data_IF_527049297221
#
_entry.id   IF_527049297221
#
_cell.length_a   1.000
_cell.length_b   1.000
_cell.length_c   1.000
_cell.angle_alpha   90.00
_cell.angle_beta   90.00
_cell.angle_gamma   90.00
#
_symmetry.space_group_name_H-M   'P 1'
#
loop_
_entity.id
_entity.type
_entity.pdbx_description
1 polymer ?
#
# COMPACT_ATOMS: atom_id res chain seq x y z
N UNK A 1 14.42 -17.66 19.05
CA UNK A 1 13.39 -17.70 17.68
C UNK A 1 12.55 -16.15 17.99
N UNK A 2 13.23 -15.09 17.57
CA UNK A 2 12.22 -13.92 17.39
C UNK A 2 11.52 -13.77 16.49
N UNK A 3 10.11 -14.06 16.60
CA UNK A 3 9.13 -13.92 15.80
C UNK A 3 8.88 -12.72 14.88
N UNK A 4 9.14 -12.77 13.79
CA UNK A 4 8.95 -11.02 13.65
C UNK A 4 7.87 -10.39 13.86
N UNK A 5 8.38 -9.97 14.81
CA UNK A 5 6.76 -8.57 15.28
C UNK A 5 6.08 -8.02 13.90
N UNK A 6 5.25 -7.64 13.63
CA UNK A 6 4.71 -7.04 13.18
C UNK A 6 5.47 -5.60 12.25
N UNK A 7 6.55 -6.28 11.34
CA UNK A 7 6.91 -4.66 10.47
C UNK A 7 5.90 -3.89 9.96
N UNK A 8 5.76 -3.21 10.77
CA UNK A 8 4.89 -2.07 10.34
C UNK A 8 5.58 -0.79 9.36
N UNK A 9 4.89 -1.02 8.49
CA UNK A 9 5.82 0.24 7.29
C UNK A 9 5.01 1.32 7.39
N UNK A 10 5.00 2.27 6.36
CA UNK A 10 5.03 3.85 6.32
C UNK A 10 3.70 3.82 6.42
N UNK A 11 3.17 5.30 6.83
CA UNK A 11 1.74 5.35 7.38
C UNK A 11 0.67 5.73 6.37
N UNK A 12 -0.52 5.03 5.87
CA UNK A 12 -0.91 5.45 4.73
C UNK A 12 -0.73 7.11 4.84
N UNK A 13 -0.59 8.53 5.35
CA UNK A 13 -0.16 9.18 5.39
C UNK A 13 0.96 9.23 4.37
N UNK A 14 2.06 8.62 4.52
CA UNK A 14 3.58 8.99 3.63
C UNK A 14 3.17 7.93 2.45
N UNK A 15 2.37 7.02 2.44
CA UNK A 15 1.80 6.10 1.39
C UNK A 15 1.07 7.17 0.27
N UNK A 16 0.22 8.20 0.57
CA UNK A 16 -0.42 9.10 0.09
C UNK A 16 0.19 9.88 -0.31
N UNK A 17 1.25 10.62 0.25
CA UNK A 17 2.63 11.54 0.20
C UNK A 17 3.52 11.35 -1.44
N UNK A 18 3.77 10.47 -1.31
CA UNK A 18 4.54 9.68 -2.26
C UNK A 18 3.18 9.19 -3.42
N UNK A 19 2.35 8.63 -3.29
CA UNK A 19 1.76 8.53 -4.60
C UNK A 19 1.35 9.99 -5.20
N UNK A 20 1.00 11.17 -4.14
CA UNK A 20 0.86 12.54 -5.08
C UNK A 20 2.25 13.12 -5.56
N UNK A 21 3.18 12.47 -4.79
CA UNK A 21 4.36 12.74 -5.62
C UNK A 21 4.35 12.19 -6.84
N UNK A 22 4.34 10.96 -7.41
CA UNK A 22 4.12 10.01 -8.25
C UNK A 22 2.87 10.83 -9.62
N UNK A 23 1.82 11.14 -8.78
CA UNK A 23 0.97 12.17 -9.57
C UNK A 23 1.32 13.33 -9.98
N UNK A 24 1.83 13.87 -9.39
CA UNK A 24 2.36 15.43 -9.94
C UNK A 24 4.23 15.17 -10.92
N UNK A 25 4.43 13.96 -11.39
CA UNK A 25 5.65 13.93 -12.03
C UNK A 25 5.41 12.47 -12.76
N UNK A 26 3.92 12.61 -13.53
CA UNK A 26 3.70 11.48 -14.23
C UNK A 26 4.27 11.64 -15.55
N UNK A 27 5.19 12.61 -15.95
CA UNK A 27 6.55 12.04 -17.18
C UNK A 27 7.64 11.44 -16.65
N UNK A 28 7.71 11.00 -15.49
CA UNK A 28 8.56 9.94 -15.15
C UNK A 28 8.20 8.34 -15.06
N UNK A 29 6.95 8.14 -15.36
CA UNK A 29 6.44 6.96 -16.10
C UNK A 29 5.84 6.93 -17.69
N UNK A 30 6.17 5.48 -17.89
CA UNK A 30 6.01 5.53 -19.39
C UNK A 30 4.46 5.88 -19.81
N UNK A 31 4.42 6.56 -20.78
CA UNK A 31 3.27 7.40 -20.94
C UNK A 31 1.77 6.96 -21.14
N UNK A 32 1.96 5.48 -21.08
CA UNK A 32 0.28 5.19 -21.11
C UNK A 32 0.07 4.79 -19.95
N UNK A 33 0.78 4.53 -18.77
CA UNK A 33 0.90 4.61 -17.45
C UNK A 33 0.28 5.98 -16.73
N UNK A 34 0.96 6.79 -17.21
CA UNK A 34 0.66 8.41 -16.77
C UNK A 34 -0.70 8.76 -17.51
N UNK A 35 -1.09 8.87 -18.73
CA UNK A 35 -2.38 8.76 -18.82
C UNK A 35 -3.76 7.88 -17.79
N UNK A 36 -3.31 6.90 -17.46
CA UNK A 36 -4.29 5.70 -16.72
C UNK A 36 -4.27 6.58 -15.12
N UNK A 37 -3.18 6.80 -14.51
CA UNK A 37 -3.24 7.66 -13.33
C UNK A 37 -3.50 8.87 -12.96
N UNK A 38 -3.58 9.89 -14.76
CA UNK A 38 -4.59 10.88 -14.98
C UNK A 38 -5.75 10.70 -14.25
N UNK A 39 -6.23 10.06 -15.32
CA UNK A 39 -7.79 9.57 -15.33
C UNK A 39 -8.09 9.22 -14.34
N UNK A 40 -7.72 8.07 -13.61
CA UNK A 40 -8.38 7.85 -12.36
C UNK A 40 -6.91 7.49 -11.01
N UNK A 41 -6.89 9.04 -10.31
CA UNK A 41 -5.96 9.31 -9.44
C UNK A 41 -6.66 9.28 -8.05
N UNK A 42 -7.75 8.86 -7.91
CA UNK A 42 -8.45 8.63 -6.34
C UNK A 42 -8.06 6.88 -6.16
N UNK A 43 -8.16 6.43 -7.35
CA UNK A 43 -8.54 4.98 -7.53
C UNK A 43 -7.29 4.40 -7.06
N UNK A 44 -5.74 5.43 -7.57
CA UNK A 44 -4.56 4.83 -7.59
C UNK A 44 -4.55 5.41 -6.06
N UNK A 45 -4.41 6.37 -5.49
CA UNK A 45 -4.44 6.91 -4.42
C UNK A 45 -4.68 6.03 -3.00
N UNK A 46 -6.08 5.25 -3.48
CA UNK A 46 -6.55 4.47 -2.64
C UNK A 46 -6.12 2.94 -2.60
N UNK A 47 -5.79 2.47 -3.80
CA UNK A 47 -4.30 1.30 -4.12
C UNK A 47 -3.25 1.16 -3.27
N UNK A 48 -2.65 2.54 -3.09
CA UNK A 48 -1.59 2.91 -2.60
C UNK A 48 -1.59 3.22 -0.70
N UNK A 49 -2.93 2.71 -0.26
CA UNK A 49 -3.20 2.68 1.17
C UNK A 49 -4.10 1.46 1.36
N UNK A 50 -4.35 0.86 0.42
CA UNK A 50 -5.56 -0.33 0.65
C UNK A 50 -5.14 -1.49 1.47
N UNK A 51 -3.93 -1.92 1.18
CA UNK A 51 -2.84 -2.79 1.53
C UNK A 51 -2.68 -2.72 3.37
N UNK A 52 -2.86 -1.61 3.88
CA UNK A 52 -2.77 -1.25 5.30
C UNK A 52 -4.44 -0.90 6.01
N UNK A 53 -5.22 -0.56 5.28
CA UNK A 53 -6.42 -0.56 5.47
C UNK A 53 -7.02 -1.92 6.03
N UNK A 54 -8.09 -2.18 6.87
CA UNK A 54 -8.47 -3.07 7.81
C UNK A 54 -9.76 -4.28 6.60
N UNK A 55 -9.77 -3.55 5.55
CA UNK A 55 -10.38 -4.53 4.49
C UNK A 55 -9.52 -5.62 4.35
N UNK A 56 -8.30 -5.79 3.82
CA UNK A 56 -7.80 -6.65 3.51
C UNK A 56 -7.61 -7.32 4.82
N UNK A 57 -8.03 -7.12 6.00
CA UNK A 57 -7.71 -7.80 7.39
C UNK A 57 -8.90 -8.41 7.59
N UNK A 58 -9.69 -8.36 7.33
CA UNK A 58 -11.03 -8.95 7.94
C UNK A 58 -11.23 -10.57 7.20
N UNK A 59 -10.31 -10.47 6.14
CA UNK A 59 -10.73 -12.31 5.13
C UNK A 59 -9.26 -12.90 5.05
N UNK A 60 -8.29 -12.39 5.38
CA UNK A 60 -6.97 -13.22 5.33
C UNK A 60 -7.13 -14.35 5.84
N UNK A 61 -7.16 -15.91 5.29
CA UNK A 61 -7.49 -16.59 6.16
C UNK A 61 -5.81 -16.90 5.66
N UNK A 62 -5.30 -17.47 7.11
CA UNK A 62 -3.41 -17.59 7.50
C UNK A 62 -2.87 -18.10 6.09
N UNK A 63 -2.17 -17.76 5.49
CA UNK A 63 -1.36 -17.66 4.27
C UNK A 63 -0.90 -16.33 2.86
N UNK A 64 -2.46 -15.96 2.90
CA UNK A 64 -2.86 -14.80 2.01
C UNK A 64 -2.14 -13.05 2.40
N UNK A 65 -0.99 -13.01 2.97
CA UNK A 65 -1.00 -11.54 3.61
C UNK A 65 -0.96 -10.44 2.19
N UNK A 66 -1.70 -9.39 2.71
CA UNK A 66 -1.47 -8.19 1.94
C UNK A 66 -0.61 -7.79 1.62
N UNK A 67 0.57 -7.74 1.90
CA UNK A 67 1.97 -7.06 1.87
C UNK A 67 2.51 -8.62 1.04
N UNK A 68 2.48 -9.55 -0.16
CA UNK A 68 2.53 -10.28 -0.67
C UNK A 68 2.34 -9.98 -2.12
N UNK A 69 3.82 -9.97 -2.86
CA UNK A 69 3.97 -9.79 -4.34
C UNK A 69 2.86 -10.05 -5.03
N UNK A 70 2.76 -11.14 -4.91
CA UNK A 70 2.07 -12.27 -5.64
C UNK A 70 0.61 -12.05 -5.38
N UNK A 71 0.31 -11.27 -4.80
CA UNK A 71 -1.36 -11.25 -4.25
C UNK A 71 -1.33 -9.55 -4.95
N UNK A 72 -0.50 -8.53 -4.81
CA UNK A 72 -0.08 -7.52 -5.66
C UNK A 72 -0.28 -8.14 -7.01
N UNK A 73 0.59 -9.30 -7.58
CA UNK A 73 0.15 -9.45 -9.13
C UNK A 73 -1.09 -9.88 -9.41
N UNK A 74 -1.45 -10.62 -9.04
CA UNK A 74 -3.30 -10.80 -9.25
C UNK A 74 -3.69 -9.79 -9.34
N UNK A 75 -3.96 -8.96 -8.19
CA UNK A 75 -4.70 -8.13 -8.37
C UNK A 75 -4.47 -7.03 -9.54
N UNK A 76 -3.54 -6.53 -9.86
CA UNK A 76 -3.30 -6.24 -11.51
C UNK A 76 -3.69 -7.30 -12.70
N UNK A 77 -3.53 -8.33 -12.57
CA UNK A 77 -3.19 -9.13 -13.40
C UNK A 77 -5.17 -9.27 -14.29
N UNK A 78 -5.60 -9.21 -13.10
CA UNK A 78 -7.31 -9.22 -12.95
C UNK A 78 -8.23 -7.73 -12.84
N UNK A 79 -7.31 -6.47 -13.11
CA UNK A 79 -7.95 -5.60 -13.41
C UNK A 79 -8.38 -5.12 -14.34
N UNK A 80 -9.84 -5.26 -14.89
CA UNK A 80 -10.46 -5.46 -16.20
C UNK A 80 -10.78 -3.99 -16.25
N UNK A 81 -11.18 -3.11 -15.23
CA UNK A 81 -11.58 -1.59 -15.55
C UNK A 81 -10.51 -0.42 -15.65
N UNK A 82 -10.32 0.39 -15.96
CA UNK A 82 -9.13 1.36 -16.07
C UNK A 82 -9.08 1.63 -14.25
N UNK A 83 -10.27 2.06 -13.94
CA UNK A 83 -10.58 2.50 -12.27
C UNK A 83 -9.62 1.51 -12.01
N UNK A 84 -9.78 -0.22 -11.82
CA UNK A 84 -9.39 -0.87 -11.08
C UNK A 84 -7.70 -1.67 -11.29
N UNK A 85 -7.34 -1.03 -12.85
CA UNK A 85 -5.85 -0.92 -13.31
C UNK A 85 -5.26 0.25 -12.53
N UNK A 86 -5.69 1.54 -12.68
CA UNK A 86 -5.06 2.35 -11.69
C UNK A 86 -5.05 2.49 -10.11
N UNK A 87 -6.06 1.40 -9.39
CA UNK A 87 -6.06 1.45 -8.06
C UNK A 87 -4.78 -0.07 -7.80
N UNK A 88 -4.83 -0.83 -8.60
CA UNK A 88 -4.03 -2.06 -8.48
C UNK A 88 -2.11 -1.61 -8.92
N UNK A 89 -2.14 0.19 -9.74
CA UNK A 89 -1.06 0.15 -9.74
C UNK A 89 -0.51 0.77 -8.65
N UNK A 90 -1.62 1.37 -7.96
CA UNK A 90 -1.36 2.17 -6.76
C UNK A 90 -1.19 0.90 -5.43
N UNK A 91 -1.80 -0.01 -5.46
CA UNK A 91 -0.97 -1.36 -4.55
C UNK A 91 0.34 -1.79 -4.80
N UNK A 92 0.56 -1.98 -5.69
CA UNK A 92 1.84 -2.62 -6.05
C UNK A 92 3.15 -1.29 -5.89
N UNK A 93 2.72 -0.13 -5.73
CA UNK A 93 3.62 1.02 -5.74
C UNK A 93 3.66 1.05 -4.29
N UNK A 94 2.16 0.68 -3.17
CA UNK A 94 2.42 0.51 -1.62
C UNK A 94 3.87 -0.75 -1.59
N UNK A 95 3.66 -1.58 -1.96
CA UNK A 95 4.47 -2.82 -1.66
C UNK A 95 6.02 -2.52 -2.36
N UNK A 96 6.26 -1.55 -3.22
CA UNK A 96 7.65 -0.80 -3.79
C UNK A 96 7.85 0.10 -2.42
N UNK A 97 6.91 0.75 -1.82
CA UNK A 97 7.51 1.89 -1.30
C UNK A 97 7.79 0.91 0.20
N UNK A 98 7.17 -0.04 0.53
CA UNK A 98 7.47 -1.02 2.13
C UNK A 98 8.86 -1.46 1.44
N UNK A 99 9.71 -2.09 0.28
CA UNK A 99 10.76 -2.27 0.53
C UNK A 99 11.77 -1.36 0.45
N UNK A 100 11.42 -0.18 -0.17
CA UNK A 100 12.47 1.36 0.57
C UNK A 100 12.39 1.77 1.82
N UNK A 101 10.88 1.45 2.51
CA UNK A 101 11.31 1.89 3.73
C UNK A 101 11.85 0.45 4.74
N UNK A 102 11.93 -0.29 4.48
CA UNK A 102 12.33 -1.62 4.98
C UNK A 102 13.75 -2.11 5.38
N UNK A 103 14.10 -2.06 3.99
CA UNK A 103 15.89 -1.93 3.72
C UNK A 103 16.69 -0.76 3.62
N UNK A 104 16.14 0.28 3.48
CA UNK A 104 17.19 1.30 3.00
C UNK A 104 16.80 2.50 4.48
N UNK A 105 15.62 2.77 4.42
CA UNK A 105 15.28 3.86 5.22
C UNK A 105 15.32 3.67 6.92
N UNK A 106 14.71 2.56 7.49
CA UNK A 106 14.82 2.17 8.39
C UNK A 106 16.05 1.82 9.23
N UNK A 107 16.45 1.14 8.60
CA UNK A 107 17.67 0.66 9.13
C UNK A 107 18.84 1.52 9.36
N UNK A 108 18.94 2.77 8.02
CA UNK A 108 19.51 3.57 8.21
C UNK A 108 19.65 4.49 9.51
N UNK A 109 18.24 5.06 9.74
CA UNK A 109 17.60 6.07 10.63
C UNK A 109 18.44 5.14 12.14
N UNK A 110 18.17 3.90 12.34
CA UNK A 110 18.55 3.33 13.49
C UNK A 110 20.40 3.17 13.93
N UNK A 111 20.80 3.58 12.60
CA UNK A 111 22.67 3.04 12.74
C UNK A 111 22.94 4.79 12.88
N UNK A 112 22.32 5.58 12.06
CA UNK A 112 23.01 7.06 12.63
C UNK A 112 22.16 7.65 13.56
N UNK A 113 21.35 7.33 14.26
CA UNK A 113 20.88 7.79 15.86
C UNK A 113 20.89 7.02 16.71
N UNK A 114 21.98 6.44 17.13
CA UNK A 114 22.29 5.94 18.64
C UNK A 114 21.87 6.61 20.04
N UNK A 115 21.86 7.57 20.10
CA UNK A 115 21.14 7.70 21.34
C UNK A 115 19.59 6.99 21.30
N UNK A 116 18.64 6.56 20.22
CA UNK A 116 17.16 6.11 20.34
C UNK A 116 17.04 5.46 20.13
N UNK A 117 17.99 4.33 20.40
CA UNK A 117 18.06 2.74 20.86
C UNK A 117 16.98 2.30 21.25
N UNK A 118 16.42 3.32 22.41
CA UNK A 118 15.46 2.76 23.42
C UNK A 118 13.74 3.19 22.43
N UNK A 119 13.40 4.13 21.63
CA UNK A 119 12.66 4.30 20.54
C UNK A 119 12.62 3.37 18.92
N UNK A 120 11.49 2.30 19.69
CA UNK A 120 11.48 1.58 18.64
C UNK A 120 10.65 1.92 17.11
N UNK A 121 10.45 1.39 15.73
CA UNK A 121 10.12 1.71 14.52
C UNK A 121 9.09 2.46 14.41
N UNK A 122 7.96 2.35 14.98
CA UNK A 122 6.87 3.72 15.55
C UNK A 122 7.29 5.19 15.55
N UNK A 123 8.33 4.95 16.24
CA UNK A 123 9.44 6.36 16.21
C UNK A 123 9.41 7.04 15.15
N UNK A 124 10.22 6.44 14.22
CA UNK A 124 10.77 7.04 12.96
C UNK A 124 9.22 7.14 12.20
N UNK A 125 8.12 6.50 12.01
CA UNK A 125 6.97 6.60 11.03
C UNK A 125 6.71 7.74 11.26
N UNK A 126 5.93 8.11 12.82
CA UNK A 126 5.29 8.91 13.30
C UNK A 126 6.41 10.32 13.21
N UNK A 127 7.22 10.05 13.19
CA UNK A 127 8.21 10.82 12.81
C UNK A 127 8.61 11.86 11.68
N UNK A 128 8.52 11.10 10.18
CA UNK A 128 8.08 11.67 8.79
C UNK A 128 6.77 11.87 8.97
N UNK A 129 5.95 11.36 9.47
CA UNK A 129 4.23 12.13 9.57
C UNK A 129 4.37 13.69 9.86
N UNK A 130 5.47 13.17 11.11
CA UNK A 130 5.15 14.80 11.84
C UNK A 130 6.12 15.99 10.55
N UNK A 131 6.93 15.45 10.19
CA UNK A 131 7.87 16.41 9.15
C UNK A 131 7.12 16.51 7.81
N UNK A 132 6.10 15.55 7.31
CA UNK A 132 5.32 15.73 6.24
C UNK A 132 4.14 17.10 6.55
N UNK A 133 3.61 16.57 7.80
CA UNK A 133 2.60 17.41 8.36
C UNK A 133 1.07 16.54 8.17
N UNK A 134 0.77 17.45 8.25
CA UNK A 134 -1.28 17.10 8.31
C UNK A 134 -1.78 16.98 6.54
N UNK A 135 -1.29 17.66 5.48
CA UNK A 135 -2.04 17.42 4.63
C UNK A 135 -2.57 15.77 4.27
N UNK A 136 -1.21 15.27 4.22
CA UNK A 136 -1.37 13.62 3.53
C UNK A 136 -1.96 13.05 4.94
N UNK A 137 -1.98 12.97 6.08
CA UNK A 137 -2.41 12.03 6.63
C UNK A 137 -3.91 12.33 6.42
N UNK A 138 -4.38 13.37 6.17
CA UNK A 138 -5.72 13.92 6.24
C UNK A 138 -6.50 13.61 4.89
N UNK A 139 -5.77 13.66 3.71
CA UNK A 139 -5.77 13.33 2.47
C UNK A 139 -6.47 11.62 2.69
N UNK A 140 -5.27 10.87 3.28
CA UNK A 140 -5.83 9.33 3.60
C UNK A 140 -6.88 9.49 4.25
N UNK A 141 -7.49 10.02 5.20
CA UNK A 141 -8.71 9.98 5.84
C UNK A 141 -10.03 10.31 4.90
N UNK A 142 -9.80 10.99 4.12
CA UNK A 142 -11.06 11.57 2.79
C UNK A 142 -10.53 10.86 2.07
N UNK A 143 -9.93 9.86 1.79
CA UNK A 143 -9.92 9.07 0.53
C UNK A 143 -10.95 8.21 1.15
N UNK A 144 -10.47 7.28 2.47
CA UNK A 144 -11.43 6.28 3.27
C UNK A 144 -13.19 6.45 3.07
N UNK A 145 -13.31 7.89 3.04
CA UNK A 145 -15.02 8.25 2.87
C UNK A 145 -15.30 8.05 1.57
N UNK A 146 -14.77 7.91 0.55
CA UNK A 146 -15.22 7.85 -0.60
C UNK A 146 -16.15 6.41 -1.02
N UNK A 147 -16.53 5.78 -1.86
CA UNK A 147 -17.00 4.91 -1.71
C UNK A 147 -16.27 4.24 -2.93
N UNK A 148 -15.78 2.74 -2.71
CA UNK A 148 -14.57 1.94 -3.35
C UNK A 148 -15.54 0.79 -3.72
N UNK A 149 -16.42 0.54 -3.22
CA UNK A 149 -17.25 -0.64 -3.33
C UNK A 149 -16.64 -1.91 -5.09
N UNK A 150 -16.39 -1.16 -6.27
CA UNK A 150 -15.49 -1.98 -6.88
C UNK A 150 -14.09 -2.33 -6.88
N UNK A 151 -13.37 -1.58 -6.03
CA UNK A 151 -12.12 -1.77 -5.57
C UNK A 151 -12.25 -2.94 -4.53
N UNK A 152 -12.78 -2.32 -3.71
CA UNK A 152 -13.50 -3.62 -1.99
C UNK A 152 -13.88 -5.00 -2.85
N UNK A 153 -14.56 -4.62 -3.63
CA UNK A 153 -15.47 -6.38 -4.34
C UNK A 153 -14.11 -7.23 -5.20
N UNK A 154 -13.20 -6.37 -5.94
CA UNK A 154 -11.65 -6.90 -6.39
C UNK A 154 -11.22 -7.28 -5.44
N UNK A 155 -11.07 -6.56 -4.52
CA UNK A 155 -9.65 -7.11 -3.33
C UNK A 155 -10.64 -8.08 -2.75
N UNK A 156 -11.96 -8.01 -2.45
CA UNK A 156 -12.83 -9.44 -1.54
C UNK A 156 -12.71 -10.53 -2.25
N UNK A 157 -12.88 -10.60 -3.73
CA UNK A 157 -12.86 -11.81 -4.95
C UNK A 157 -11.05 -12.68 -4.53
N UNK A 158 -9.89 -11.85 -4.66
CA UNK A 158 -9.05 -12.35 -4.92
C UNK A 158 -8.23 -12.81 -3.07
N UNK A 159 -8.80 -12.09 -2.12
CA UNK A 159 -8.52 -12.82 -0.78
C UNK A 159 -9.12 -13.30 0.16
N UNK A 160 -10.25 -13.32 -0.90
CA UNK A 160 -11.69 -14.55 -0.06
C UNK A 160 -10.92 -15.47 -0.53
N UNK A 161 -11.20 -16.93 0.33
CA UNK A 161 -10.74 -18.16 0.11
C UNK A 161 -11.67 -18.63 -1.07
N UNK A 162 -11.03 -19.23 -1.82
CA UNK A 162 -11.72 -20.10 -3.00
C UNK A 162 -12.48 -21.17 -2.37
N UNK A 163 -13.51 -21.22 -1.84
CA UNK A 163 -14.35 -22.26 -0.83
C UNK A 163 -14.18 -23.64 -1.99
N UNK A 164 -13.91 -23.91 -3.27
CA UNK A 164 -13.51 -24.66 -4.35
C UNK A 164 -12.48 -25.00 -4.98
N UNK A 165 -11.62 -25.07 -4.47
CA UNK A 165 -10.10 -26.38 -4.59
C UNK A 165 -10.72 -27.48 -4.86
N UNK A 166 -11.15 -27.85 -6.18
CA UNK A 166 -10.93 -29.64 -5.79
C UNK A 166 -9.69 -30.04 -5.99
N UNK A 167 -9.53 -30.72 -4.87
CA UNK A 167 -8.72 -31.90 -4.73
C UNK A 167 -8.08 -33.00 -5.97
N UNK A 168 -6.83 -32.09 -6.79
CA UNK A 168 -5.96 -32.63 -7.95
C UNK A 168 -5.21 -34.09 -6.97
N UNK A 169 -5.54 -35.26 -7.63
CA UNK A 169 -4.95 -36.25 -7.18
C UNK A 169 -3.19 -35.98 -7.18
#
# INVERSE_FOLDING_TARGET
MLMPSEAWAWTPGTHVFLGDALLRNLTLVPQSVGELLAAYPADFLYGSIAADTSIAKKYAEVGRHCHSWHVGMEIHDEAESPALRSFALGYLSHLAADVVAHNFFVPRQLAVTSSTSALGHSYWESRIDTHLGDPWPRRARELLRLDHSPADQHLDRILSPTLFGTPTN
#
